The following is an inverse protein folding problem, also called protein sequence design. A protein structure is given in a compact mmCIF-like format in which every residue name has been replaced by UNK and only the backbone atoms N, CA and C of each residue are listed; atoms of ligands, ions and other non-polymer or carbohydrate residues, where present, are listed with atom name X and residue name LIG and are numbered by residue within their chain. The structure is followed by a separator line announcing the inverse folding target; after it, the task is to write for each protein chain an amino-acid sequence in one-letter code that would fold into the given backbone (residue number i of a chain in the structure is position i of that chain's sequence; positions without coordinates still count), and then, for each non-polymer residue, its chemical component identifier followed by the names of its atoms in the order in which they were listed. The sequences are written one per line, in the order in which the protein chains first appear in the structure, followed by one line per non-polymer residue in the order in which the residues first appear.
data_IF_557522544404
#
_entry.id   IF_557522544404
#
_cell.length_a   1.000
_cell.length_b   1.000
_cell.length_c   1.000
_cell.angle_alpha   90.00
_cell.angle_beta   90.00
_cell.angle_gamma   90.00
#
_symmetry.space_group_name_H-M   'P 1'
#
loop_
_entity.id
_entity.type
_entity.pdbx_description
1 polymer ?
#
# COMPACT_ATOMS: atom_id res chain seq x y z
N UNK A 1 -73.77 16.34 43.79
CA UNK A 1 -74.49 15.75 43.40
C UNK A 1 -73.26 15.66 42.39
N UNK A 2 -72.64 14.19 42.16
CA UNK A 2 -72.00 13.90 41.01
C UNK A 2 -70.54 14.49 40.51
N UNK A 3 -69.72 14.05 39.99
CA UNK A 3 -69.21 12.78 39.94
C UNK A 3 -67.40 13.17 39.28
N UNK A 4 -66.45 12.55 39.78
CA UNK A 4 -65.23 12.23 38.90
C UNK A 4 -65.05 12.31 37.60
N UNK A 5 -63.83 12.46 37.15
CA UNK A 5 -62.74 11.71 36.80
C UNK A 5 -61.89 12.88 36.06
N UNK A 6 -60.58 12.14 36.20
CA UNK A 6 -59.17 12.22 35.78
C UNK A 6 -58.33 12.36 34.90
N UNK A 7 -57.53 13.20 34.93
CA UNK A 7 -56.64 13.45 33.77
C UNK A 7 -55.13 13.69 34.45
N UNK A 8 -53.94 13.08 34.02
CA UNK A 8 -52.32 12.69 34.65
C UNK A 8 -51.49 13.84 34.52
N UNK A 9 -51.02 14.10 35.79
CA UNK A 9 -50.08 15.39 35.61
C UNK A 9 -48.67 14.74 34.55
N UNK A 10 -48.34 16.11 33.12
CA UNK A 10 -47.38 16.38 32.80
C UNK A 10 -45.63 16.15 33.82
N UNK A 11 -45.05 15.32 33.70
CA UNK A 11 -44.17 15.01 33.66
C UNK A 11 -42.80 16.27 34.01
N UNK A 12 -41.60 16.66 34.81
CA UNK A 12 -40.76 17.10 34.81
C UNK A 12 -39.79 17.10 33.78
N UNK A 13 -39.64 18.06 33.05
CA UNK A 13 -38.40 18.35 31.79
C UNK A 13 -37.22 18.26 32.61
N UNK A 14 -36.27 16.95 32.27
CA UNK A 14 -35.25 16.88 32.79
C UNK A 14 -34.20 17.98 32.88
N UNK A 15 -33.07 18.16 33.90
CA UNK A 15 -32.20 19.09 34.41
C UNK A 15 -31.19 19.36 33.69
N UNK A 16 -31.04 20.63 33.18
CA UNK A 16 -29.72 21.43 32.32
C UNK A 16 -28.94 21.03 32.41
N UNK A 17 -27.79 19.18 31.60
CA UNK A 17 -26.69 19.45 31.82
C UNK A 17 -25.93 20.46 30.65
N UNK A 18 -25.54 21.13 31.59
CA UNK A 18 -24.21 22.30 31.19
C UNK A 18 -23.24 21.40 30.43
N UNK A 19 -23.03 20.80 28.75
CA UNK A 19 -22.37 20.92 28.26
C UNK A 19 -20.81 21.18 28.96
N UNK A 20 -20.20 20.39 29.97
CA UNK A 20 -18.68 20.37 30.06
C UNK A 20 -18.09 20.48 29.05
N UNK A 21 -17.50 21.34 28.37
CA UNK A 21 -16.82 21.40 27.14
C UNK A 21 -15.05 21.17 27.66
N UNK A 22 -15.13 19.83 26.93
CA UNK A 22 -13.88 18.94 26.82
C UNK A 22 -13.62 19.23 25.52
N UNK A 23 -12.83 20.65 25.64
CA UNK A 23 -11.80 20.88 25.03
C UNK A 23 -10.69 19.86 25.39
N UNK A 24 -10.73 19.06 24.38
CA UNK A 24 -9.93 17.04 23.90
C UNK A 24 -9.08 17.70 22.83
N UNK A 25 -8.33 18.72 22.44
CA UNK A 25 -7.38 19.41 21.39
C UNK A 25 -7.87 17.98 20.48
N UNK A 26 -8.36 17.85 19.24
CA UNK A 26 -8.59 16.90 18.13
C UNK A 26 -6.84 17.72 17.49
N UNK A 27 -5.95 16.78 18.30
CA UNK A 27 -4.77 16.92 17.18
C UNK A 27 -5.09 16.29 16.45
N UNK A 28 -4.76 16.89 15.29
CA UNK A 28 -5.11 16.64 13.72
C UNK A 28 -3.99 15.32 13.57
N UNK A 29 -4.46 14.12 13.97
CA UNK A 29 -3.99 12.87 13.05
C UNK A 29 -3.57 13.40 11.75
N UNK A 30 -2.77 14.12 11.13
CA UNK A 30 -2.76 14.14 9.71
C UNK A 30 -2.10 12.74 8.76
N UNK A 31 -3.57 12.52 8.56
CA UNK A 31 -3.57 10.82 7.63
C UNK A 31 -2.48 11.02 7.22
N UNK A 32 -1.52 10.11 6.97
CA UNK A 32 -0.75 10.17 5.95
C UNK A 32 -1.54 9.61 4.58
N UNK A 33 -2.71 9.15 4.62
CA UNK A 33 -3.30 8.59 3.65
C UNK A 33 -4.13 9.91 2.85
N UNK A 34 -3.74 10.98 3.54
CA UNK A 34 -4.64 11.96 2.34
C UNK A 34 -4.28 12.75 1.47
N UNK A 35 -2.72 13.40 1.77
CA UNK A 35 -1.15 13.47 0.89
C UNK A 35 -0.74 13.13 -0.49
N UNK A 36 -0.61 11.39 -0.04
CA UNK A 36 0.28 10.59 -0.91
C UNK A 36 -1.17 10.45 -1.88
N UNK A 37 -2.01 11.12 -2.79
CA UNK A 37 -2.28 10.45 -3.84
C UNK A 37 -0.52 9.11 -4.37
N UNK A 38 -1.30 7.68 -4.00
CA UNK A 38 -0.77 6.68 -4.29
C UNK A 38 -0.41 6.62 -5.57
N UNK A 39 1.27 6.70 -5.93
CA UNK A 39 0.89 5.37 -7.55
C UNK A 39 0.72 3.95 -6.71
N UNK A 40 -0.67 3.80 -7.49
CA UNK A 40 -1.00 2.60 -7.38
C UNK A 40 -0.77 1.63 -6.46
N UNK A 41 -1.24 0.99 -5.67
CA UNK A 41 -0.69 -0.37 -5.10
C UNK A 41 0.45 -0.66 -3.94
N UNK A 42 -0.53 -0.67 -2.86
CA UNK A 42 0.56 -1.67 -1.55
C UNK A 42 0.88 -2.95 -2.16
N UNK A 43 1.84 -3.24 -2.37
CA UNK A 43 2.46 -4.38 -3.76
C UNK A 43 2.10 -5.91 -2.97
N UNK A 44 1.17 -6.64 -2.78
CA UNK A 44 1.14 -7.67 -2.11
C UNK A 44 1.64 -8.81 -3.54
N UNK A 45 1.32 -10.03 -3.23
CA UNK A 45 1.35 -10.92 -3.95
C UNK A 45 0.58 -11.10 -5.00
N UNK A 46 0.31 -10.62 -6.27
CA UNK A 46 -0.09 -10.46 -7.73
C UNK A 46 -0.42 -12.31 -8.21
N UNK A 47 -1.19 -12.47 -8.26
CA UNK A 47 -1.95 -13.84 -8.84
C UNK A 47 -2.76 -13.86 -9.56
N UNK A 48 -2.62 -14.24 -10.85
CA UNK A 48 -3.30 -14.53 -12.09
C UNK A 48 -4.36 -15.68 -11.65
N UNK A 49 -6.00 -14.69 -11.42
CA UNK A 49 -6.94 -15.96 -11.94
C UNK A 49 -7.52 -16.05 -13.40
N UNK A 50 -6.97 -16.96 -13.56
CA UNK A 50 -7.17 -16.91 -14.98
C UNK A 50 -8.89 -17.48 -15.25
N UNK A 51 -9.55 -17.71 -14.43
CA UNK A 51 -11.19 -19.05 -14.08
C UNK A 51 -11.74 -17.31 -14.33
N UNK A 52 -11.72 -16.59 -13.50
CA UNK A 52 -11.91 -14.99 -13.43
C UNK A 52 -12.11 -13.88 -14.32
N UNK A 53 -10.26 -14.19 -14.86
CA UNK A 53 -9.56 -13.00 -16.00
C UNK A 53 -9.37 -12.23 -15.11
N UNK A 54 -9.07 -12.09 -13.88
CA UNK A 54 -8.37 -11.10 -13.10
C UNK A 54 -7.20 -11.22 -12.50
N UNK A 55 -6.77 -10.20 -12.10
CA UNK A 55 -5.31 -10.13 -11.40
C UNK A 55 -5.06 -10.19 -9.91
N UNK A 56 -5.09 -11.17 -9.09
CA UNK A 56 -5.53 -10.92 -7.55
C UNK A 56 -4.59 -10.77 -6.49
N UNK A 57 -5.02 -9.93 -5.81
CA UNK A 57 -3.79 -9.59 -4.71
C UNK A 57 -4.16 -9.92 -3.57
N UNK A 58 -3.20 -10.47 -2.62
CA UNK A 58 -3.62 -10.75 -1.32
C UNK A 58 -3.30 -9.97 0.04
N UNK A 59 -4.11 -9.08 0.28
CA UNK A 59 -3.72 -8.25 1.30
C UNK A 59 -2.93 -8.95 2.81
N UNK A 60 -2.77 -9.92 2.90
CA UNK A 60 -2.07 -10.49 3.84
C UNK A 60 -0.42 -11.11 3.56
N UNK A 61 -0.70 -11.37 1.79
CA UNK A 61 0.78 -11.86 1.49
C UNK A 61 2.10 -10.75 2.00
N UNK A 62 2.84 -11.23 1.84
CA UNK A 62 4.31 -10.35 1.86
C UNK A 62 4.36 -9.42 0.99
N UNK A 63 4.97 -8.32 1.55
CA UNK A 63 4.99 -7.05 0.35
C UNK A 63 5.90 -6.35 0.56
N UNK A 64 6.91 -6.04 -0.07
CA UNK A 64 8.50 -5.61 -0.26
C UNK A 64 8.00 -3.83 0.24
N UNK A 65 6.68 -3.43 -0.75
CA UNK A 65 6.29 -2.23 -0.52
C UNK A 65 6.20 -1.72 0.94
N UNK A 66 5.16 -2.28 1.88
CA UNK A 66 4.83 -2.33 2.84
C UNK A 66 5.84 -2.81 3.81
N UNK A 67 6.80 -4.01 3.34
CA UNK A 67 7.77 -3.83 4.51
C UNK A 67 9.06 -2.86 4.35
N UNK A 68 9.30 -2.21 3.45
CA UNK A 68 10.07 -0.83 3.36
C UNK A 68 9.39 0.20 4.01
N UNK A 69 8.38 0.86 4.25
CA UNK A 69 7.39 1.79 4.84
C UNK A 69 7.55 1.69 6.33
N UNK A 70 6.68 -0.11 6.63
CA UNK A 70 7.07 -0.44 7.90
C UNK A 70 8.57 0.03 8.90
N UNK A 71 9.40 -0.39 7.86
CA UNK A 71 10.89 -0.49 8.41
C UNK A 71 11.03 1.49 8.33
N UNK A 72 10.94 1.49 7.91
CA UNK A 72 11.15 3.11 7.73
C UNK A 72 10.42 4.03 8.77
N UNK A 73 8.91 3.77 9.27
CA UNK A 73 8.49 4.42 10.52
C UNK A 73 9.15 3.75 11.59
N UNK A 74 9.67 2.60 11.63
CA UNK A 74 10.10 1.75 13.15
C UNK A 74 11.59 2.45 13.20
N UNK A 75 12.26 2.73 12.13
CA UNK A 75 13.33 3.47 12.22
C UNK A 75 13.27 4.73 12.43
N UNK A 76 12.65 5.43 11.98
CA UNK A 76 12.31 6.94 12.40
C UNK A 76 12.06 6.48 13.74
N UNK A 77 10.96 5.94 14.34
CA UNK A 77 10.41 5.95 15.47
C UNK A 77 11.70 5.61 16.72
N UNK A 78 12.45 4.81 16.22
CA UNK A 78 13.74 4.29 17.14
C UNK A 78 14.48 5.33 17.12
N UNK A 79 14.97 6.41 15.98
CA UNK A 79 15.65 7.11 16.12
C UNK A 79 15.19 8.50 16.90
N UNK A 80 13.86 8.68 16.73
CA UNK A 80 13.37 10.17 17.85
C UNK A 80 12.82 9.45 18.96
N UNK A 81 12.89 8.10 19.70
CA UNK A 81 12.95 7.80 21.15
C UNK A 81 14.00 8.05 21.22
N UNK A 82 15.43 7.56 20.55
CA UNK A 82 16.97 7.56 21.31
C UNK A 82 17.30 8.67 21.25
N UNK A 83 16.77 10.51 20.53
CA UNK A 83 16.92 11.67 20.48
C UNK A 83 16.32 11.95 21.89
N UNK A 84 15.03 11.61 22.24
CA UNK A 84 14.46 12.31 23.30
C UNK A 84 14.78 11.13 24.75
N UNK A 85 15.47 10.35 24.81
CA UNK A 85 16.27 9.23 25.68
C UNK A 85 17.96 9.65 26.04
N UNK A 86 18.14 10.67 24.80
CA UNK A 86 19.38 11.50 25.01
C UNK A 86 19.15 12.89 26.15
N UNK A 87 18.41 12.86 25.72
CA UNK A 87 17.76 14.45 26.44
C UNK A 87 16.85 14.15 27.63
N UNK A 88 16.48 13.12 27.63
CA UNK A 88 15.39 12.66 29.36
C UNK A 88 15.72 11.43 29.26
N UNK A 89 17.01 10.91 30.00
CA UNK A 89 17.02 9.62 30.43
C UNK A 89 16.55 8.97 30.80
N UNK A 90 16.27 7.71 30.14
CA UNK A 90 15.07 6.53 30.53
C UNK A 90 13.53 6.76 30.16
N UNK A 91 13.87 7.51 28.93
CA UNK A 91 12.51 7.98 28.27
C UNK A 91 11.88 5.99 27.69
N UNK A 92 13.24 5.65 26.64
CA UNK A 92 12.85 4.63 26.25
C UNK A 92 12.39 3.31 27.02
N UNK A 93 12.97 3.32 28.66
CA UNK A 93 12.04 2.23 29.48
C UNK A 93 11.04 2.46 29.68
N UNK A 94 10.66 3.77 29.66
CA UNK A 94 9.38 4.18 30.47
C UNK A 94 8.59 4.02 29.23
N UNK A 95 8.68 4.57 28.27
CA UNK A 95 7.50 4.13 27.10
C UNK A 95 7.26 2.51 26.92
N UNK A 96 8.67 1.81 26.89
CA UNK A 96 8.26 0.02 26.59
C UNK A 96 7.34 0.04 27.85
N UNK A 97 7.50 0.51 28.90
CA UNK A 97 6.93 0.20 30.43
C UNK A 97 5.50 0.73 30.03
N UNK A 98 5.07 1.81 29.35
CA UNK A 98 3.66 2.27 29.38
C UNK A 98 3.36 1.03 28.18
N UNK A 99 3.44 0.86 26.81
CA UNK A 99 3.30 0.01 26.05
C UNK A 99 2.60 -1.62 26.51
N UNK A 100 3.65 -1.88 27.61
CA UNK A 100 3.53 -3.39 27.96
C UNK A 100 2.29 -3.27 29.17
N UNK A 101 1.11 -2.27 28.99
CA UNK A 101 0.73 -2.33 30.27
C UNK A 101 1.30 -2.75 31.65
N UNK A 102 2.79 -2.55 31.85
CA UNK A 102 3.59 -2.91 33.10
C UNK A 102 2.71 -1.80 34.43
N UNK A 103 2.77 -2.58 35.63
CA UNK A 103 2.09 -1.67 36.89
C UNK A 103 3.39 -1.40 37.40
N UNK A 104 2.83 -0.05 37.56
CA UNK A 104 3.82 1.16 37.85
C UNK A 104 4.02 1.89 36.42
N UNK A 105 3.70 1.76 35.44
CA UNK A 105 4.23 2.27 34.47
C UNK A 105 3.63 3.65 34.42
N UNK A 106 4.60 4.67 33.80
CA UNK A 106 4.19 5.63 33.59
C UNK A 106 2.89 6.20 32.87
N UNK A 107 2.30 7.46 33.27
CA UNK A 107 0.82 7.32 32.82
C UNK A 107 1.05 8.69 31.21
N UNK A 108 0.55 8.43 30.41
CA UNK A 108 0.42 9.23 28.87
C UNK A 108 0.58 10.93 28.74
N UNK A 109 0.12 11.60 30.39
CA UNK A 109 0.93 13.09 30.72
C UNK A 109 2.43 12.84 31.43
N UNK A 110 2.70 11.77 31.66
CA UNK A 110 4.00 11.38 32.59
C UNK A 110 4.74 11.49 30.96
N UNK A 111 4.62 10.48 29.94
CA UNK A 111 5.56 10.70 28.99
C UNK A 111 5.16 12.16 28.05
N UNK A 112 4.00 12.87 27.60
CA UNK A 112 3.91 13.55 26.58
C UNK A 112 4.79 14.62 27.34
N UNK A 113 4.71 15.08 28.86
CA UNK A 113 5.45 16.28 29.35
C UNK A 113 7.19 15.86 29.40
N UNK A 114 7.66 14.76 29.08
CA UNK A 114 8.52 14.38 29.00
C UNK A 114 9.07 15.08 27.30
N UNK A 115 8.46 14.24 26.51
CA UNK A 115 8.20 14.58 25.13
C UNK A 115 8.55 16.21 25.05
N UNK A 116 7.92 17.02 25.71
CA UNK A 116 7.24 18.60 25.56
C UNK A 116 8.89 19.20 26.10
N UNK A 117 9.26 18.50 27.08
CA UNK A 117 10.23 19.25 27.72
C UNK A 117 11.53 19.16 27.39
N UNK A 118 11.43 17.85 26.03
CA UNK A 118 13.16 17.83 25.43
C UNK A 118 12.81 18.95 24.29
N UNK A 119 11.73 19.62 24.08
CA UNK A 119 11.40 20.56 22.96
C UNK A 119 10.72 20.07 21.65
N UNK A 120 10.09 18.80 22.15
CA UNK A 120 9.83 18.26 20.91
C UNK A 120 7.93 18.12 20.86
N UNK A 121 7.51 18.29 19.44
CA UNK A 121 6.05 19.06 19.22
C UNK A 121 5.14 17.73 19.06
N UNK A 122 6.34 16.61 19.27
CA UNK A 122 5.12 15.43 18.77
C UNK A 122 4.15 15.08 19.84
N UNK A 123 3.07 14.30 19.33
CA UNK A 123 2.07 13.47 20.28
C UNK A 123 2.97 12.21 20.40
N UNK A 124 2.32 11.93 22.12
CA UNK A 124 3.04 10.06 22.43
C UNK A 124 2.52 9.24 21.25
N UNK A 125 1.09 9.28 20.68
CA UNK A 125 1.12 8.52 19.72
C UNK A 125 2.17 8.56 18.70
N UNK A 126 2.89 9.33 18.36
CA UNK A 126 3.43 9.40 17.54
C UNK A 126 5.21 8.50 17.76
N UNK A 127 4.93 8.63 18.78
CA UNK A 127 6.06 7.35 19.35
C UNK A 127 5.60 5.77 19.82
N UNK A 128 4.51 5.91 19.94
CA UNK A 128 4.09 4.57 20.57
C UNK A 128 4.49 3.37 19.29
N UNK A 129 4.35 2.06 19.28
CA UNK A 129 4.62 0.99 18.31
C UNK A 129 3.33 1.12 17.82
N UNK A 130 3.55 1.56 16.33
CA UNK A 130 2.00 1.44 15.65
C UNK A 130 2.29 0.32 14.37
N UNK A 131 1.20 -0.30 13.88
CA UNK A 131 1.28 -1.18 12.95
C UNK A 131 0.83 -0.07 11.44
N UNK A 132 1.28 -0.84 10.62
CA UNK A 132 1.58 -0.18 9.15
C UNK A 132 -0.41 0.19 9.44
N UNK A 133 -1.18 -0.40 9.88
CA UNK A 133 -2.54 -0.47 9.75
C UNK A 133 -3.30 1.03 10.32
N UNK A 134 -2.60 1.15 11.74
CA UNK A 134 -2.28 2.53 12.31
C UNK A 134 -1.98 3.45 12.03
N UNK A 135 -1.24 3.28 10.98
CA UNK A 135 -0.46 4.50 10.12
C UNK A 135 -1.20 4.48 8.88
N UNK A 136 -2.50 4.31 9.12
CA UNK A 136 -3.13 4.24 7.52
C UNK A 136 -2.47 3.65 6.36
N UNK A 137 -0.98 3.04 6.32
CA UNK A 137 -0.90 2.30 5.86
C UNK A 137 -1.36 1.16 5.65
N UNK A 138 -2.53 0.42 5.92
CA UNK A 138 -3.53 -0.56 5.42
C UNK A 138 -4.39 -0.25 3.78
N UNK A 139 -4.11 -1.57 3.50
CA UNK A 139 -4.56 -1.72 2.31
C UNK A 139 -6.49 -1.34 2.41
N UNK A 140 -7.04 -1.99 3.67
CA UNK A 140 -8.04 -1.78 3.89
C UNK A 140 -8.72 -0.45 3.90
N UNK A 141 -8.00 0.30 4.71
CA UNK A 141 -8.56 1.94 4.89
C UNK A 141 -8.08 2.61 3.50
N UNK A 142 -7.18 2.37 2.58
CA UNK A 142 -7.08 3.00 1.31
C UNK A 142 -7.69 3.04 0.55
N UNK A 143 -8.68 3.43 0.35
CA UNK A 143 -9.95 3.99 -0.79
C UNK A 143 -9.80 3.87 -2.49
N UNK A 144 -8.17 3.68 -3.12
CA UNK A 144 -7.73 3.67 -3.94
C UNK A 144 -7.23 2.31 -4.15
N UNK A 145 -7.55 1.54 -2.82
CA UNK A 145 -6.76 -0.03 -3.15
C UNK A 145 -7.51 -1.07 -3.60
N UNK A 146 -7.20 -1.72 -4.97
CA UNK A 146 -7.99 -2.83 -5.16
C UNK A 146 -7.31 -3.99 -4.91
N UNK A 147 -8.07 -5.06 -4.31
CA UNK A 147 -7.48 -6.63 -4.78
C UNK A 147 -7.81 -7.27 -5.40
N UNK A 148 -8.22 -6.74 -6.55
CA UNK A 148 -8.68 -7.34 -7.93
C UNK A 148 -8.66 -6.50 -9.45
N UNK A 149 -7.58 -6.68 -10.25
CA UNK A 149 -7.28 -6.22 -11.01
C UNK A 149 -7.53 -6.70 -12.63
N UNK A 150 -8.31 -6.18 -13.66
CA UNK A 150 -8.84 -6.51 -14.97
C UNK A 150 -7.32 -6.67 -15.42
N UNK A 151 -6.56 -7.54 -16.61
CA UNK A 151 -5.81 -7.11 -17.29
C UNK A 151 -5.17 -6.03 -17.89
N UNK A 152 -6.29 -4.90 -18.46
CA UNK A 152 -5.77 -3.46 -18.43
C UNK A 152 -5.19 -2.53 -17.39
N UNK A 153 -6.37 -3.38 -16.12
CA UNK A 153 -6.17 -2.33 -14.85
C UNK A 153 -5.16 -2.43 -14.49
N UNK A 154 -4.19 -3.83 -14.64
CA UNK A 154 -2.79 -3.96 -14.07
C UNK A 154 -1.75 -3.67 -14.73
N UNK A 155 -2.00 -3.66 -16.16
CA UNK A 155 -1.08 -2.90 -16.96
C UNK A 155 -0.80 -1.64 -16.84
N UNK A 156 -1.63 -0.93 -16.60
CA UNK A 156 -2.27 0.89 -16.29
C UNK A 156 -1.31 1.09 -14.96
N UNK A 157 -1.75 0.39 -13.78
CA UNK A 157 -1.06 0.58 -12.82
C UNK A 157 0.47 0.22 -12.83
N UNK A 158 1.31 -0.84 -13.66
CA UNK A 158 2.26 -0.76 -13.88
C UNK A 158 3.16 0.39 -14.42
N UNK A 159 2.22 0.79 -15.85
CA UNK A 159 2.51 2.11 -16.24
C UNK A 159 2.74 3.23 -15.40
N UNK A 160 2.00 3.46 -14.58
CA UNK A 160 2.05 4.70 -13.68
C UNK A 160 3.15 4.59 -12.54
N UNK A 161 3.78 3.49 -12.91
CA UNK A 161 5.41 3.15 -11.65
C UNK A 161 6.22 4.06 -12.89
N UNK A 162 6.53 4.72 -12.29
CA UNK A 162 8.00 5.29 -13.31
C UNK A 162 9.28 4.95 -13.12
N UNK A 163 10.39 5.56 -13.05
CA UNK A 163 11.35 4.70 -13.74
C UNK A 163 12.46 5.05 -11.89
N UNK A 164 11.61 6.55 -11.83
CA UNK A 164 11.86 6.95 -10.21
C UNK A 164 11.00 6.95 -9.17
N UNK A 165 10.17 6.73 -8.65
CA UNK A 165 9.30 6.66 -7.84
C UNK A 165 9.31 7.16 -6.74
N UNK A 166 11.00 7.44 -6.45
CA UNK A 166 10.97 7.94 -4.87
C UNK A 166 11.47 9.43 -5.53
N UNK A 167 11.29 9.85 -6.45
CA UNK A 167 11.26 11.95 -6.57
C UNK A 167 10.58 12.41 -5.95
N UNK A 168 9.11 11.89 -6.58
CA UNK A 168 7.61 12.35 -5.96
C UNK A 168 7.53 12.00 -4.76
N UNK A 169 7.39 11.16 -4.54
CA UNK A 169 7.54 10.65 -2.44
C UNK A 169 8.87 11.64 -1.80
N UNK A 170 9.65 12.16 -2.12
CA UNK A 170 11.04 12.91 -1.61
C UNK A 170 10.56 13.98 -1.38
N UNK A 171 9.79 14.85 -2.75
CA UNK A 171 9.25 16.58 -2.52
C UNK A 171 8.04 16.42 -1.48
N UNK A 172 7.39 15.58 -1.43
CA UNK A 172 6.23 15.23 0.24
C UNK A 172 6.94 15.72 1.08
N UNK A 173 7.75 14.15 1.58
CA UNK A 173 8.28 14.27 2.79
C UNK A 173 9.02 15.71 2.69
N UNK A 174 9.91 16.03 2.14
CA UNK A 174 10.32 17.20 2.00
C UNK A 174 9.66 18.37 2.86
N UNK A 175 8.96 18.54 1.81
CA UNK A 175 7.57 19.89 2.67
C UNK A 175 6.68 19.29 3.91
N UNK A 176 6.71 17.96 4.36
CA UNK A 176 6.25 17.49 5.11
C UNK A 176 7.02 17.92 6.62
N UNK A 177 8.79 17.83 6.17
CA UNK A 177 9.84 18.13 7.10
C UNK A 177 9.64 19.65 7.38
N UNK A 178 9.08 20.04 6.49
CA UNK A 178 8.61 22.04 7.38
C UNK A 178 8.03 22.26 8.04
N UNK A 179 6.96 21.15 8.22
CA UNK A 179 5.80 21.01 9.82
C UNK A 179 6.42 21.66 10.83
N UNK A 180 7.66 21.49 11.18
CA UNK A 180 8.61 21.84 12.44
C UNK A 180 8.89 20.47 13.36
N UNK A 181 7.95 19.32 13.12
CA UNK A 181 8.08 18.07 13.59
C UNK A 181 9.52 17.70 13.44
N UNK A 182 9.99 17.11 14.62
CA UNK A 182 11.51 16.31 14.70
C UNK A 182 11.19 14.82 14.05
N UNK A 183 10.13 14.35 14.50
CA UNK A 183 9.49 13.09 13.52
C UNK A 183 9.80 13.22 12.17
N UNK A 184 9.21 14.17 11.08
CA UNK A 184 8.62 14.14 10.14
C UNK A 184 10.33 14.83 9.47
N UNK A 185 11.20 15.26 9.77
CA UNK A 185 12.75 15.95 9.42
C UNK A 185 13.06 14.10 9.12
N UNK A 186 13.12 13.38 10.36
CA UNK A 186 14.07 12.24 10.57
C UNK A 186 13.26 11.31 9.13
N UNK A 187 12.11 11.49 9.26
CA UNK A 187 11.23 10.45 7.84
C UNK A 187 11.50 10.96 6.51
N UNK A 188 11.55 12.29 6.44
CA UNK A 188 12.91 12.66 4.76
C UNK A 188 13.69 12.49 4.88
N UNK A 189 14.94 12.53 6.23
CA UNK A 189 16.19 11.96 6.31
C UNK A 189 16.20 10.55 5.78
N UNK A 190 15.70 9.84 6.54
CA UNK A 190 15.93 8.74 6.58
C UNK A 190 15.29 7.98 5.34
N UNK A 191 14.23 8.22 4.95
CA UNK A 191 13.57 8.20 3.36
C UNK A 191 14.52 8.16 2.35
N UNK A 192 15.72 9.57 2.29
CA UNK A 192 16.50 9.75 1.02
C UNK A 192 17.58 8.73 1.40
N UNK A 193 18.12 8.04 2.12
CA UNK A 193 18.96 7.02 2.31
C UNK A 193 18.53 5.87 1.92
N UNK A 194 17.14 5.57 1.99
CA UNK A 194 16.43 4.31 1.47
C UNK A 194 15.79 5.16 -0.02
N UNK A 195 15.84 5.74 -0.87
CA UNK A 195 15.11 5.83 -2.13
C UNK A 195 15.37 4.74 -2.98
N UNK A 196 16.45 4.81 -3.06
CA UNK A 196 16.94 3.03 -3.73
C UNK A 196 16.38 1.90 -3.64
N UNK A 197 16.31 1.77 -2.34
CA UNK A 197 15.14 0.48 -1.71
C UNK A 197 14.46 0.22 -1.81
N UNK A 198 13.26 1.58 -1.67
CA UNK A 198 12.24 1.87 -2.20
C UNK A 198 11.86 1.81 -4.03
N UNK A 199 12.49 2.60 -4.51
CA UNK A 199 12.88 2.55 -6.20
C UNK A 199 12.63 0.70 -6.19
N UNK A 200 13.69 -0.29 -5.99
CA UNK A 200 13.61 -1.55 -6.01
C UNK A 200 12.27 -2.15 -5.67
N UNK A 201 11.73 -2.09 -4.63
CA UNK A 201 10.17 -2.04 -4.50
C UNK A 201 9.03 -1.93 -5.55
N UNK A 202 9.02 -0.41 -5.88
CA UNK A 202 8.07 -0.39 -6.60
C UNK A 202 8.78 -1.52 -8.05
N UNK A 203 9.78 -1.28 -8.52
CA UNK A 203 10.34 -2.03 -9.79
C UNK A 203 9.83 -3.45 -9.76
N UNK A 204 9.96 -4.01 -8.60
CA UNK A 204 9.02 -5.29 -8.33
C UNK A 204 7.92 -5.95 -8.57
N UNK A 205 6.66 -4.72 -7.77
CA UNK A 205 5.91 -4.74 -8.22
C UNK A 205 5.21 -4.21 -9.67
N UNK A 206 6.11 -3.67 -9.75
CA UNK A 206 5.50 -3.19 -11.78
C UNK A 206 6.05 -4.76 -12.30
N UNK A 207 7.26 -5.58 -12.30
CA UNK A 207 6.83 -6.90 -12.87
C UNK A 207 5.73 -7.65 -12.16
N UNK A 208 5.66 -7.62 -11.31
CA UNK A 208 4.93 -8.46 -10.86
C UNK A 208 3.44 -8.39 -11.61
N UNK A 209 3.24 -7.15 -11.52
CA UNK A 209 1.97 -6.39 -12.41
C UNK A 209 1.16 -6.84 -13.94
N UNK A 210 2.82 -6.59 -14.27
CA UNK A 210 3.11 -7.09 -15.18
C UNK A 210 2.46 -8.56 -16.46
N UNK A 211 3.70 -8.87 -15.19
CA UNK A 211 3.82 -10.44 -15.34
C UNK A 211 2.28 -11.30 -14.90
N UNK A 212 1.35 -10.71 -13.90
CA UNK A 212 0.12 -11.38 -14.36
C UNK A 212 -0.51 -10.82 -15.51
N UNK A 213 -0.69 -9.86 -15.87
CA UNK A 213 -1.05 -9.18 -17.16
C UNK A 213 -0.92 -10.18 -18.54
N UNK A 214 0.18 -11.08 -18.39
CA UNK A 214 0.87 -11.29 -19.18
C UNK A 214 0.36 -12.94 -18.92
N UNK A 215 0.07 -13.07 -17.96
CA UNK A 215 -0.78 -14.77 -17.85
C UNK A 215 -2.05 -14.49 -18.52
N UNK A 216 -2.87 -13.46 -18.20
CA UNK A 216 -4.09 -12.96 -17.96
C UNK A 216 -4.31 -13.47 -19.76
N UNK A 217 -3.32 -12.60 -20.27
CA UNK A 217 -3.41 -12.30 -21.84
C UNK A 217 -3.48 -13.51 -22.57
N UNK A 218 -2.18 -14.66 -21.87
CA UNK A 218 -1.47 -16.14 -22.60
C UNK A 218 -3.01 -16.92 -22.20
N UNK A 219 -3.33 -16.81 -21.39
CA UNK A 219 -5.11 -17.73 -20.51
C UNK A 219 -6.15 -17.61 -21.40
N UNK A 220 -6.26 -16.48 -22.21
CA UNK A 220 -7.17 -15.83 -22.61
C UNK A 220 -8.33 -17.31 -24.21
N UNK A 221 -9.22 -17.69 -23.46
CA UNK A 221 -9.67 -18.72 -24.62
C UNK A 221 -9.77 -18.26 -25.87
N UNK A 222 -8.84 -18.48 -26.72
CA UNK A 222 -8.49 -18.21 -28.07
C UNK A 222 -10.04 -18.83 -28.33
N UNK A 223 -10.70 -17.81 -29.62
CA UNK A 223 -11.80 -18.06 -29.97
C UNK A 223 -11.69 -19.12 -30.94
N UNK A 224 -12.67 -20.40 -31.06
CA UNK A 224 -12.05 -21.35 -31.97
C UNK A 224 -12.16 -21.45 -33.49
N UNK A 225 -12.11 -20.04 -34.05
CA UNK A 225 -11.87 -20.08 -35.38
C UNK A 225 -10.60 -19.09 -35.66
N UNK A 226 -9.88 -18.53 -34.54
CA UNK A 226 -8.52 -18.27 -34.64
C UNK A 226 -7.69 -19.36 -34.18
N UNK A 227 -8.42 -20.24 -33.46
CA UNK A 227 -7.54 -21.45 -33.48
C UNK A 227 -7.37 -22.25 -34.49
N UNK A 228 -8.71 -22.06 -35.55
CA UNK A 228 -9.19 -23.15 -36.97
C UNK A 228 -7.96 -22.61 -37.99
N UNK A 229 -8.03 -21.05 -37.93
CA UNK A 229 -6.99 -19.95 -38.88
C UNK A 229 -5.49 -20.55 -38.89
N UNK A 230 -4.91 -20.46 -37.37
CA UNK A 230 -3.63 -20.59 -37.34
C UNK A 230 -3.54 -22.55 -37.50
N UNK A 231 -4.25 -23.41 -37.08
CA UNK A 231 -4.21 -24.72 -37.60
C UNK A 231 -4.30 -24.86 -39.23
N UNK A 232 -5.20 -23.98 -39.92
CA UNK A 232 -4.75 -23.82 -41.52
C UNK A 232 -3.92 -23.51 -41.68
N UNK A 233 -3.20 -22.69 -41.29
CA UNK A 233 -1.86 -21.82 -41.68
C UNK A 233 -0.61 -23.09 -41.53
N UNK A 234 -0.59 -23.59 -40.59
CA UNK A 234 0.30 -24.48 -40.52
C UNK A 234 0.37 -25.75 -41.31
N UNK A 235 -0.87 -26.52 -41.34
CA UNK A 235 -1.35 -27.04 -42.64
C UNK A 235 -0.84 -26.65 -44.33
N UNK A 236 -1.44 -25.21 -44.20
CA UNK A 236 -1.19 -24.78 -45.33
C UNK A 236 0.80 -24.33 -45.93
N UNK A 237 1.58 -24.16 -45.25
CA UNK A 237 2.69 -23.72 -45.08
C UNK A 237 3.37 -25.70 -44.55
N UNK A 238 2.58 -26.32 -44.67
CA UNK A 238 3.33 -27.96 -44.51
C UNK A 238 2.88 -28.39 -45.94
N UNK A 239 1.77 -27.79 -46.42
CA UNK A 239 1.66 -28.71 -47.67
C UNK A 239 2.34 -28.15 -49.05
N UNK A 240 2.71 -26.28 -49.03
CA UNK A 240 3.29 -25.77 -49.49
C UNK A 240 5.20 -26.81 -49.46
N UNK A 241 6.06 -26.75 -48.53
CA UNK A 241 7.38 -27.26 -48.06
C UNK A 241 7.13 -28.67 -48.58
N UNK A 242 6.17 -29.45 -48.48
CA UNK A 242 6.02 -30.88 -49.29
C UNK A 242 6.13 -31.06 -50.73
N UNK A 243 5.26 -29.53 -51.78
CA UNK A 243 4.99 -29.95 -52.83
C UNK A 243 6.11 -28.85 -53.39
N UNK A 244 7.37 -28.19 -52.70
CA UNK A 244 8.12 -27.35 -52.76
C UNK A 244 9.46 -28.63 -52.81
N UNK A 245 9.54 -29.67 -51.78
CA UNK A 245 10.42 -30.86 -52.05
C UNK A 245 9.86 -32.04 -52.80
N UNK A 246 9.00 -32.23 -53.30
CA UNK A 246 8.82 -33.39 -54.44
C UNK A 246 9.18 -32.59 -55.77
N UNK A 247 8.81 -31.04 -55.56
CA UNK A 247 8.84 -30.47 -57.15
C UNK A 247 10.77 -30.01 -57.08
N UNK A 248 11.31 -30.13 -56.57
CA UNK A 248 12.79 -30.10 -56.09
C UNK A 248 13.58 -31.60 -56.61
N UNK A 249 12.57 -32.64 -56.09
CA UNK A 249 13.12 -34.02 -56.22
C UNK A 249 12.51 -34.55 -57.32
N UNK A 250 12.09 -33.84 -58.81
CA UNK A 250 12.03 -34.48 -59.91
C UNK A 250 13.22 -34.48 -60.65
N UNK A 251 13.89 -35.11 -61.13
CA UNK A 251 14.80 -35.47 -62.06
C UNK A 251 15.08 -34.44 -63.35
N UNK A 252 16.36 -33.39 -62.97
CA UNK A 252 16.55 -32.81 -64.21
C UNK A 252 16.54 -33.86 -65.49
N UNK A 253 16.51 -33.03 -66.74
CA UNK A 253 15.63 -34.45 -67.93
C UNK A 253 17.06 -33.72 -68.86
N UNK A 254 17.97 -33.38 -68.10
CA UNK A 254 19.15 -32.84 -68.94
C UNK A 254 20.87 -33.53 -68.65
N UNK A 255 20.40 -35.07 -67.93
CA UNK A 255 21.59 -35.48 -68.34
C UNK A 255 21.44 -36.75 -68.89
N UNK A 256 20.37 -36.84 -70.10
CA UNK A 256 19.96 -37.34 -71.12
C UNK A 256 20.89 -37.33 -72.55
N UNK A 257 21.75 -36.74 -72.48
CA UNK A 257 22.82 -36.30 -73.78
C UNK A 257 24.06 -36.64 -72.93
N UNK A 258 25.05 -37.82 -73.02
CA UNK A 258 26.28 -37.95 -73.28
C UNK A 258 26.57 -39.76 -73.34
#
# INVERSE_FOLDING_TARGET
MRLSFHQSPLLPTPATRRPIVTTVGTAAVVTLAALLTPPASSAFTVTADTEKQLCRVDANSPSQVRDFWNKLENDVRKARIAEIDKASPGFAADLAAYESGREGAPTVNDLQQRITNTGGQEGLGMLTTQTAADAGIDAATDPGFRTEYTEQQARTAAQDIGDNPAAAISGTLQNQASSGMRIDALRSELFSTRAADYNSAQQTLKTNLTHCADELADARPMPWQQKALIAAAIVAALLVGVKAWFNSRKPSRHQAQR
#
